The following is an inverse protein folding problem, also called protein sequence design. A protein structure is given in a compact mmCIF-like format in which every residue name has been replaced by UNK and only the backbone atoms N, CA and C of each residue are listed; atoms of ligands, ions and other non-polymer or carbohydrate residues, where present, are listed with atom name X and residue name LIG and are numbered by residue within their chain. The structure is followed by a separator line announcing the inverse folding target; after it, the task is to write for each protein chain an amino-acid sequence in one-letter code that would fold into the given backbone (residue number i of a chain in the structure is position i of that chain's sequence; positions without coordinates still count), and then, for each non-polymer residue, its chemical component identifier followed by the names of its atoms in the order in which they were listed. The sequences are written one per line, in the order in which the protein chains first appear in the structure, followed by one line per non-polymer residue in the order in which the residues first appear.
data_IF_256726463276
#
_entry.id   IF_256726463276
#
_cell.length_a   1.000
_cell.length_b   1.000
_cell.length_c   1.000
_cell.angle_alpha   90.00
_cell.angle_beta   90.00
_cell.angle_gamma   90.00
#
_symmetry.space_group_name_H-M   'P 1'
#
loop_
_entity.id
_entity.type
_entity.pdbx_description
1 polymer ?
#
# COMPACT_ATOMS: atom_id res chain seq x y z
N UNK A 1 5.82 -1.39 -23.83
CA UNK A 1 6.92 -0.93 -24.55
C UNK A 1 8.15 -0.28 -23.90
N UNK A 2 9.61 -0.82 -23.53
CA UNK A 2 9.88 0.00 -22.45
C UNK A 2 10.08 1.66 -22.52
N UNK A 3 9.06 2.33 -21.56
CA UNK A 3 9.00 3.76 -21.68
C UNK A 3 10.55 4.61 -21.51
N UNK A 4 10.68 5.28 -22.35
CA UNK A 4 11.82 6.00 -22.20
C UNK A 4 11.90 7.29 -22.08
N UNK A 5 12.21 8.33 -20.59
CA UNK A 5 11.88 9.16 -20.16
C UNK A 5 13.44 9.66 -19.80
N UNK A 6 13.46 10.98 -20.02
CA UNK A 6 14.54 11.86 -19.87
C UNK A 6 14.62 12.29 -18.49
N UNK A 7 15.49 12.87 -17.95
CA UNK A 7 15.22 13.38 -16.49
C UNK A 7 15.11 15.07 -16.55
N UNK A 8 14.94 15.53 -18.06
CA UNK A 8 14.50 17.09 -17.94
C UNK A 8 13.09 16.90 -18.11
N UNK A 9 12.19 15.70 -18.16
CA UNK A 9 10.66 15.58 -17.92
C UNK A 9 10.31 15.11 -16.62
N UNK A 10 11.46 15.09 -15.92
CA UNK A 10 10.99 14.61 -14.36
C UNK A 10 11.74 15.90 -13.25
N UNK A 11 11.03 16.43 -13.45
CA UNK A 11 11.47 17.81 -13.11
C UNK A 11 10.47 18.26 -11.70
N UNK A 12 9.48 17.89 -11.11
CA UNK A 12 8.41 18.15 -10.28
C UNK A 12 7.98 16.33 -9.62
N UNK A 13 7.50 16.52 -8.51
CA UNK A 13 6.96 14.85 -7.95
C UNK A 13 5.72 14.68 -8.77
N UNK A 14 4.37 15.20 -9.11
CA UNK A 14 3.63 14.86 -9.90
C UNK A 14 4.26 14.36 -11.53
N UNK A 15 5.22 14.97 -11.95
CA UNK A 15 6.08 14.41 -13.14
C UNK A 15 6.86 13.55 -12.72
N UNK A 16 7.14 12.80 -11.91
CA UNK A 16 7.57 11.40 -10.78
C UNK A 16 6.50 11.02 -11.05
N UNK A 17 5.71 10.84 -10.13
CA UNK A 17 4.50 10.37 -10.14
C UNK A 17 3.54 9.49 -11.31
N UNK A 18 3.50 10.81 -12.66
CA UNK A 18 2.65 10.20 -13.61
C UNK A 18 3.88 9.15 -14.47
N UNK A 19 5.00 9.60 -14.55
CA UNK A 19 5.84 8.75 -14.97
C UNK A 19 5.73 7.49 -14.18
N UNK A 20 5.75 7.06 -13.22
CA UNK A 20 5.57 5.66 -12.31
C UNK A 20 4.44 5.31 -12.98
N UNK A 21 3.10 5.56 -12.73
CA UNK A 21 1.98 5.25 -13.32
C UNK A 21 2.13 5.09 -15.18
N UNK A 22 2.45 5.58 -15.41
CA UNK A 22 3.14 5.48 -16.95
C UNK A 22 3.93 3.62 -16.88
N UNK A 23 5.06 3.72 -16.47
CA UNK A 23 5.79 2.47 -16.32
C UNK A 23 5.05 1.59 -15.65
N UNK A 24 4.40 1.33 -14.78
CA UNK A 24 3.46 0.41 -13.89
C UNK A 24 2.38 -0.06 -14.63
N UNK A 25 1.33 0.49 -15.44
CA UNK A 25 0.27 0.61 -15.84
C UNK A 25 0.87 -0.10 -17.11
N UNK A 26 1.56 0.26 -17.94
CA UNK A 26 2.18 -0.78 -18.94
C UNK A 26 3.02 -1.95 -19.05
N UNK A 27 3.11 -2.20 -18.12
CA UNK A 27 3.79 -3.86 -18.12
C UNK A 27 2.46 -4.49 -16.81
N UNK A 28 1.70 -5.38 -17.74
CA UNK A 28 1.03 -6.56 -17.10
C UNK A 28 1.51 -7.17 -15.57
N UNK A 29 1.02 -8.16 -15.20
CA UNK A 29 1.61 -9.18 -14.32
C UNK A 29 2.83 -9.75 -13.79
N UNK A 30 3.84 -9.00 -13.65
CA UNK A 30 5.11 -9.68 -13.61
C UNK A 30 5.97 -10.13 -11.94
N UNK A 31 5.43 -10.85 -12.27
CA UNK A 31 5.46 -12.02 -11.43
C UNK A 31 6.98 -12.53 -10.96
N UNK A 32 8.24 -11.74 -11.89
CA UNK A 32 9.36 -12.76 -11.91
C UNK A 32 10.45 -11.65 -11.53
N UNK A 33 10.07 -10.26 -11.71
CA UNK A 33 11.25 -9.21 -11.16
C UNK A 33 10.99 -8.75 -9.44
N UNK A 34 11.48 -8.72 -8.08
CA UNK A 34 11.33 -8.70 -7.22
C UNK A 34 11.58 -7.39 -6.91
N UNK A 35 12.64 -5.98 -7.94
CA UNK A 35 12.16 -4.84 -7.89
C UNK A 35 10.96 -3.74 -8.63
N UNK A 36 10.75 -5.31 -9.61
CA UNK A 36 9.53 -4.73 -9.64
C UNK A 36 8.10 -4.87 -9.02
N UNK A 37 7.97 -5.88 -8.54
CA UNK A 37 6.83 -6.46 -7.06
C UNK A 37 6.85 -5.43 -5.99
N UNK A 38 8.28 -4.69 -5.72
CA UNK A 38 8.50 -3.95 -4.50
C UNK A 38 8.20 -2.38 -5.05
N UNK A 39 8.08 -2.34 -6.06
CA UNK A 39 8.03 -0.89 -6.93
C UNK A 39 6.65 -0.97 -7.06
N UNK A 40 5.83 -1.95 -7.44
CA UNK A 40 4.27 -2.28 -7.50
C UNK A 40 3.83 -2.12 -5.96
N UNK A 41 4.14 -2.74 -4.98
CA UNK A 41 3.55 -2.65 -4.14
C UNK A 41 3.53 -1.55 -2.80
N UNK A 42 4.92 -1.03 -3.25
CA UNK A 42 5.23 1.03 -2.88
C UNK A 42 4.11 1.69 -3.87
N UNK A 43 4.34 1.24 -4.48
CA UNK A 43 2.85 2.26 -5.91
C UNK A 43 1.21 2.19 -5.04
N UNK A 44 0.97 1.37 -4.98
CA UNK A 44 -0.55 0.49 -4.67
C UNK A 44 -0.36 0.97 -2.88
N UNK A 45 -0.13 0.41 -2.97
CA UNK A 45 0.37 1.23 -0.96
C UNK A 45 -0.02 2.57 -0.92
N UNK A 46 0.75 3.87 -1.09
CA UNK A 46 0.45 5.26 -1.80
C UNK A 46 -0.60 5.55 -2.75
N UNK A 47 -0.99 4.72 -3.22
CA UNK A 47 -2.44 5.26 -4.24
C UNK A 47 -3.38 4.97 -3.78
N UNK A 48 -3.32 3.62 -2.72
CA UNK A 48 -4.52 3.22 -2.00
C UNK A 48 -5.08 4.25 -0.54
N UNK A 49 -3.91 4.50 -0.11
CA UNK A 49 -3.82 5.19 1.11
C UNK A 49 -4.00 6.60 1.04
N UNK A 50 -3.90 7.40 -0.37
CA UNK A 50 -4.97 8.61 -0.79
C UNK A 50 -6.16 8.28 -1.14
N UNK A 51 -6.79 7.20 -1.44
CA UNK A 51 -7.67 7.29 -2.32
C UNK A 51 -8.94 6.71 -1.10
N UNK A 52 -8.20 5.83 -0.31
CA UNK A 52 -9.29 5.66 0.92
C UNK A 52 -8.65 4.78 2.36
N UNK A 53 -7.70 5.37 1.93
CA UNK A 53 -6.76 4.71 3.52
C UNK A 53 -6.72 3.26 3.65
N UNK A 54 -6.43 2.76 4.77
CA UNK A 54 -6.34 1.11 5.17
C UNK A 54 -7.40 0.45 4.60
N UNK A 55 -8.64 0.67 4.44
CA UNK A 55 -9.84 -0.21 3.97
C UNK A 55 -9.53 -0.17 2.24
N UNK A 56 -9.35 1.09 1.81
CA UNK A 56 -8.77 1.06 -0.09
C UNK A 56 -7.99 0.02 0.10
N UNK A 57 -7.05 0.01 0.61
CA UNK A 57 -5.09 -0.49 0.49
C UNK A 57 -5.95 -2.30 0.69
N UNK A 58 -6.65 -2.95 1.48
CA UNK A 58 -7.01 -3.89 1.78
C UNK A 58 -7.86 -4.36 0.54
N UNK A 59 -8.95 -3.60 0.30
CA UNK A 59 -9.63 -4.10 -1.11
C UNK A 59 -8.77 -4.01 -2.03
N UNK A 60 -8.02 -3.35 -2.53
CA UNK A 60 -7.36 -3.58 -3.78
C UNK A 60 -6.45 -3.86 -3.57
N UNK A 61 -5.72 -5.24 -2.51
CA UNK A 61 -5.37 -6.02 -1.99
C UNK A 61 -5.73 -7.60 -2.12
N UNK A 62 -7.30 -7.89 -2.25
CA UNK A 62 -7.78 -8.90 -1.76
C UNK A 62 -7.70 -9.64 -2.66
N UNK A 63 -7.16 -9.99 -3.85
CA UNK A 63 -6.48 -11.13 -4.99
C UNK A 63 -5.55 -11.75 -4.41
N UNK A 64 -4.38 -10.85 -4.11
CA UNK A 64 -3.12 -11.11 -3.46
C UNK A 64 -3.08 -11.84 -2.26
N UNK A 65 -4.20 -11.07 -1.51
CA UNK A 65 -4.14 -11.60 0.24
C UNK A 65 -4.91 -13.02 -0.20
N UNK A 66 -5.71 -13.37 -0.82
CA UNK A 66 -6.57 -14.39 -0.85
C UNK A 66 -5.53 -15.62 -1.49
N UNK A 67 -4.62 -15.50 -2.41
CA UNK A 67 -3.21 -16.16 -2.88
C UNK A 67 -2.18 -16.89 -2.32
N UNK A 68 -1.82 -15.45 -1.23
CA UNK A 68 -0.85 -15.63 -0.81
C UNK A 68 -0.76 -15.22 0.96
N UNK A 69 -2.16 -15.27 1.20
CA UNK A 69 -1.91 -15.09 2.43
C UNK A 69 -1.87 -13.58 3.22
N UNK A 70 -2.26 -13.27 4.44
CA UNK A 70 -2.41 -11.71 4.81
C UNK A 70 -0.67 -11.64 5.35
N UNK A 71 -0.73 -12.48 6.14
CA UNK A 71 0.61 -12.44 6.45
C UNK A 71 1.98 -11.80 5.50
N UNK A 72 1.89 -12.88 4.57
CA UNK A 72 2.88 -12.27 3.81
C UNK A 72 2.63 -11.31 2.99
N UNK A 73 1.70 -10.96 2.82
CA UNK A 73 1.40 -9.42 2.34
C UNK A 73 1.89 -7.93 3.10
N UNK A 74 1.61 -8.62 4.24
CA UNK A 74 2.12 -7.82 5.56
C UNK A 74 3.39 -7.68 5.63
N UNK A 75 4.07 -8.33 5.92
CA UNK A 75 5.45 -8.74 5.42
C UNK A 75 6.49 -7.91 4.62
N UNK A 76 5.85 -8.29 3.08
CA UNK A 76 6.36 -7.46 2.06
C UNK A 76 5.79 -6.08 2.22
N UNK A 77 5.34 -6.11 2.08
CA UNK A 77 4.69 -4.36 3.00
C UNK A 77 5.87 -3.45 3.99
N UNK A 78 5.49 -4.43 4.83
CA UNK A 78 6.39 -3.33 5.71
C UNK A 78 8.10 -3.28 5.32
N UNK A 79 8.89 -4.93 4.56
CA UNK A 79 9.58 -4.74 4.07
C UNK A 79 10.24 -3.58 3.09
N UNK A 80 9.09 -3.59 2.19
CA UNK A 80 9.21 -2.74 1.03
C UNK A 80 9.30 -1.31 1.22
N UNK A 81 8.77 -0.63 2.48
CA UNK A 81 8.21 0.73 3.51
C UNK A 81 9.96 1.10 3.86
N UNK A 82 10.59 -0.01 4.22
CA UNK A 82 11.76 -0.21 4.99
C UNK A 82 12.82 0.11 3.66
N UNK A 83 12.76 -0.57 3.21
CA UNK A 83 13.78 0.09 1.61
C UNK A 83 13.55 0.62 1.26
N UNK A 84 12.45 1.62 0.79
CA UNK A 84 12.23 2.46 0.16
C UNK A 84 12.30 3.95 1.19
N UNK A 85 13.22 3.58 2.71
CA UNK A 85 13.48 5.00 3.17
C UNK A 85 12.03 5.32 3.96
N UNK A 86 11.06 5.09 3.81
CA UNK A 86 9.39 5.11 4.52
C UNK A 86 9.15 4.43 5.64
N UNK A 87 10.12 4.22 6.70
CA UNK A 87 10.21 3.63 7.67
C UNK A 87 9.48 4.27 8.86
N UNK A 88 9.10 5.43 9.11
CA UNK A 88 7.49 5.59 10.10
C UNK A 88 6.66 4.84 9.34
N UNK A 89 6.13 4.85 7.86
CA UNK A 89 4.78 4.50 7.51
C UNK A 89 4.53 3.11 7.74
N UNK A 90 6.33 2.01 7.68
CA UNK A 90 6.49 0.63 8.17
C UNK A 90 6.25 0.62 9.38
N UNK A 91 6.06 1.37 10.52
CA UNK A 91 5.75 1.12 12.30
C UNK A 91 4.56 1.75 12.16
N UNK A 92 3.75 2.23 11.55
CA UNK A 92 1.82 1.68 11.43
C UNK A 92 1.60 1.08 11.08
N UNK A 93 2.15 0.13 9.57
CA UNK A 93 1.88 -1.22 9.46
C UNK A 93 2.16 -2.41 10.31
N UNK A 94 3.45 -2.40 11.10
CA UNK A 94 4.20 -3.24 12.18
C UNK A 94 2.87 -3.05 13.02
N UNK A 95 2.33 -1.92 13.67
CA UNK A 95 1.60 -1.09 15.13
C UNK A 95 0.19 -1.82 14.85
N UNK A 96 -0.46 -1.78 13.69
CA UNK A 96 -1.98 -1.90 13.29
C UNK A 96 -1.92 -3.37 12.62
N UNK A 97 -1.33 -3.21 11.52
CA UNK A 97 -1.65 -4.37 10.31
C UNK A 97 -1.81 -5.72 10.74
N UNK A 98 -1.52 -6.17 11.56
CA UNK A 98 -1.84 -7.68 12.19
C UNK A 98 -2.95 -8.00 12.58
N UNK A 99 -3.63 -6.31 13.69
CA UNK A 99 -5.23 -6.73 14.02
C UNK A 99 -6.36 -6.33 13.06
N UNK A 100 -5.91 -5.13 12.25
CA UNK A 100 -6.52 -4.98 10.97
C UNK A 100 -6.75 -6.22 10.13
N UNK A 101 -5.68 -6.55 9.52
CA UNK A 101 -6.05 -8.03 8.51
C UNK A 101 -6.83 -8.51 9.38
N UNK A 102 -6.50 -9.29 10.52
CA UNK A 102 -7.18 -10.33 11.20
C UNK A 102 -8.84 -9.96 11.25
N UNK A 103 -9.02 -8.35 11.54
CA UNK A 103 -10.69 -8.20 11.57
C UNK A 103 -10.66 -8.20 9.93
N UNK A 104 -10.50 -7.89 9.08
CA UNK A 104 -10.78 -7.86 7.94
C UNK A 104 -11.35 -9.23 7.33
N UNK A 105 -10.24 -10.00 7.44
CA UNK A 105 -10.93 -11.29 7.02
C UNK A 105 -11.43 -11.75 8.21
N UNK A 106 -12.39 -11.48 9.17
CA UNK A 106 -13.57 -11.81 9.86
C UNK A 106 -14.55 -10.79 9.90
N UNK A 107 -14.41 -9.87 8.85
CA UNK A 107 -15.64 -9.14 8.43
C UNK A 107 -16.58 -9.94 7.68
N UNK A 108 -18.22 -9.65 7.99
CA UNK A 108 -18.96 -10.46 7.21
C UNK A 108 -19.78 -10.69 8.55
N UNK A 109 -18.90 -11.63 9.26
CA UNK A 109 -19.46 -12.84 10.35
C UNK A 109 -20.16 -12.15 11.31
N UNK A 110 -20.17 -11.65 11.87
CA UNK A 110 -20.84 -10.27 13.15
C UNK A 110 -20.47 -8.84 13.07
N UNK A 111 -21.82 -8.41 13.46
CA UNK A 111 -21.66 -6.89 12.64
C UNK A 111 -20.74 -5.92 14.55
N UNK A 112 -20.16 -6.86 15.33
CA UNK A 112 -19.27 -5.92 16.44
C UNK A 112 -18.00 -5.79 15.27
N UNK A 113 -17.80 -6.98 14.70
CA UNK A 113 -16.67 -6.96 14.47
C UNK A 113 -16.09 -6.02 13.17
N UNK A 114 -17.80 -5.40 12.54
CA UNK A 114 -17.52 -3.95 11.34
C UNK A 114 -16.75 -3.41 12.46
N UNK A 115 -17.16 -2.66 12.92
CA UNK A 115 -16.76 -1.44 13.76
C UNK A 115 -16.26 -1.38 14.77
N UNK A 116 -15.33 -3.03 15.55
CA UNK A 116 -14.23 -3.18 15.59
C UNK A 116 -13.00 -2.99 14.82
N UNK A 117 -13.46 -3.50 13.53
CA UNK A 117 -12.43 -3.11 12.28
C UNK A 117 -12.63 -1.47 11.63
N UNK A 118 -13.62 -0.47 11.66
CA UNK A 118 -13.27 0.75 11.83
C UNK A 118 -12.65 1.09 12.42
N UNK A 119 -12.76 1.28 13.70
CA UNK A 119 -12.14 1.62 14.98
C UNK A 119 -10.73 1.86 14.71
N UNK A 120 -10.44 0.85 14.35
CA UNK A 120 -8.70 0.66 14.25
C UNK A 120 -8.21 1.19 13.23
N UNK A 121 -8.86 1.31 11.79
CA UNK A 121 -8.77 1.92 10.52
C UNK A 121 -8.45 3.10 10.65
N UNK A 122 -9.38 3.78 11.39
CA UNK A 122 -9.54 4.80 11.75
C UNK A 122 -8.28 5.50 12.26
N UNK A 123 -7.48 5.35 13.25
CA UNK A 123 -6.62 5.44 14.14
C UNK A 123 -4.99 5.02 12.96
N UNK A 124 -5.42 4.13 12.71
CA UNK A 124 -3.94 3.97 11.55
C UNK A 124 -3.85 4.79 10.72
N UNK A 125 -5.06 5.69 10.13
CA UNK A 125 -5.27 6.72 8.81
C UNK A 125 -4.72 7.71 9.24
N UNK A 126 -5.52 8.07 10.29
CA UNK A 126 -5.13 9.28 11.02
C UNK A 126 -3.67 9.30 11.39
N UNK A 127 -2.96 8.47 11.95
CA UNK A 127 -1.16 8.27 11.94
C UNK A 127 -0.60 8.35 10.59
N UNK A 128 -1.31 7.73 9.74
CA UNK A 128 -0.38 7.93 8.41
C UNK A 128 -1.00 9.46 7.88
N UNK A 129 -1.88 9.99 8.06
CA UNK A 129 -1.91 11.67 7.72
C UNK A 129 -1.19 12.22 8.59
N UNK A 130 -1.03 12.44 9.55
CA UNK A 130 -0.31 12.64 10.38
C UNK A 130 1.56 12.81 10.12
N UNK A 131 1.83 11.98 9.12
CA UNK A 131 3.16 11.56 8.67
C UNK A 131 3.07 12.51 7.28
N UNK A 132 2.20 12.14 6.56
CA UNK A 132 2.02 13.67 5.13
C UNK A 132 1.57 14.81 5.30
N UNK A 133 0.74 15.02 6.54
CA UNK A 133 0.73 16.70 7.02
C UNK A 133 1.89 17.67 7.04
N UNK A 134 3.35 16.63 7.44
CA UNK A 134 4.54 17.15 8.09
C UNK A 134 5.60 17.65 6.36
N UNK A 135 5.02 17.93 5.47
CA UNK A 135 5.73 18.05 4.34
C UNK A 135 5.73 19.34 4.53
#
# INVERSE_FOLDING_TARGET
MKVKMSKAQLQTTDEIWNAVIEVISEDGPLAVDPIWSEACMAFHYYSEMESGGHESLLNGSQEYIEQQGFPLFLEQLIHTLQKIGAADYAEIEKKYGNKIGHLFLAMGRVEEDEKAFYEIIEKADQEYYLLDGDI
#
